data_IF_787620085179
#
_entry.id   IF_787620085179
#
_cell.length_a   1.000
_cell.length_b   1.000
_cell.length_c   1.000
_cell.angle_alpha   90.00
_cell.angle_beta   90.00
_cell.angle_gamma   90.00
#
_symmetry.space_group_name_H-M   'P 1'
#
loop_
_entity.id
_entity.type
_entity.pdbx_description
1 polymer ?
#
# COMPACT_ATOMS: atom_id res chain seq x y z
N UNK A 1 -26.19 1.23 2.05
CA UNK A 1 -25.49 1.42 2.20
C UNK A 1 -24.60 1.90 1.21
N UNK A 2 -25.25 3.73 1.12
CA UNK A 2 -24.64 4.20 -0.36
C UNK A 2 -23.48 4.95 -0.10
N UNK A 3 -22.66 4.30 -1.02
CA UNK A 3 -21.19 5.17 -0.79
C UNK A 3 -21.53 6.39 -1.19
N UNK A 4 -21.03 7.83 -0.59
CA UNK A 4 -20.90 9.05 -1.20
C UNK A 4 -19.42 8.64 -1.96
N UNK A 5 -19.46 8.95 -3.35
CA UNK A 5 -18.16 9.34 -3.71
C UNK A 5 -17.80 10.72 -3.00
N UNK A 6 -16.60 10.47 -2.28
CA UNK A 6 -15.87 11.03 -1.66
C UNK A 6 -15.44 11.82 -1.62
N UNK A 7 -15.03 12.15 -3.44
CA UNK A 7 -13.79 12.83 -4.17
C UNK A 7 -14.70 13.10 -5.13
N UNK A 8 -14.29 14.46 -5.50
CA UNK A 8 -14.70 15.51 -6.50
C UNK A 8 -13.93 15.81 -7.73
N UNK A 9 -13.23 14.38 -7.49
CA UNK A 9 -12.21 13.91 -8.77
C UNK A 9 -11.69 12.66 -8.66
N UNK A 10 -11.17 12.41 -9.86
CA UNK A 10 -10.70 10.79 -10.13
C UNK A 10 -9.33 10.83 -9.19
N UNK A 11 -8.72 9.99 -8.64
CA UNK A 11 -7.55 9.57 -7.47
C UNK A 11 -7.10 8.39 -7.93
N UNK A 12 -6.04 8.79 -8.04
CA UNK A 12 -4.77 7.44 -7.97
C UNK A 12 -4.23 7.14 -6.57
N UNK A 13 -4.11 5.72 -6.41
CA UNK A 13 -3.65 5.50 -5.25
C UNK A 13 -2.32 4.93 -4.91
N UNK A 14 -1.27 4.98 -4.54
CA UNK A 14 -0.11 3.66 -4.82
C UNK A 14 0.10 2.92 -2.93
N UNK A 15 -0.52 2.14 -3.21
CA UNK A 15 -0.10 0.77 -1.89
C UNK A 15 1.02 -0.02 -1.85
N UNK A 16 1.88 0.69 -0.74
CA UNK A 16 2.78 -0.70 -1.10
C UNK A 16 2.80 -1.35 0.57
N UNK A 17 3.09 -2.42 0.08
CA UNK A 17 3.02 -3.88 1.32
C UNK A 17 1.25 -4.51 0.56
N UNK A 18 0.32 -3.65 -0.16
CA UNK A 18 -0.99 -3.92 -0.15
C UNK A 18 -1.27 -5.13 -0.82
N UNK A 19 -0.60 -5.98 -0.74
CA UNK A 19 -1.66 -7.75 -1.13
C UNK A 19 -1.46 -8.39 0.17
N UNK A 20 -1.26 -7.85 1.64
CA UNK A 20 -2.19 -8.80 2.43
C UNK A 20 -2.37 -7.73 3.24
N UNK A 21 -2.98 -8.30 4.75
CA UNK A 21 -3.57 -7.22 6.16
C UNK A 21 -4.09 -6.01 5.66
N UNK A 22 -3.56 -5.20 6.46
CA UNK A 22 -4.22 -3.68 6.52
C UNK A 22 -3.72 -3.11 5.19
N UNK A 23 -3.11 -2.95 4.26
CA UNK A 23 -2.56 -2.41 2.93
C UNK A 23 -3.99 -3.25 1.72
N UNK A 24 -3.94 -4.54 1.74
CA UNK A 24 -5.02 -4.83 1.21
C UNK A 24 -6.80 -4.41 1.16
N UNK A 25 -6.59 -4.20 2.94
CA UNK A 25 -8.29 -3.72 3.61
C UNK A 25 -8.24 -2.49 2.88
N UNK A 26 -7.19 -1.26 3.03
CA UNK A 26 -6.75 0.36 2.52
C UNK A 26 -7.01 0.11 1.05
N UNK A 27 -6.78 -1.08 -0.02
CA UNK A 27 -6.42 -0.54 -0.94
C UNK A 27 -7.88 -0.99 -1.45
N UNK A 28 -9.02 -1.94 -1.06
CA UNK A 28 -10.35 -2.74 -1.28
C UNK A 28 -11.56 -0.95 -1.13
N UNK A 29 -10.66 -0.67 0.44
CA UNK A 29 -11.60 0.40 0.40
C UNK A 29 -11.77 1.81 -0.41
N UNK A 30 -10.17 1.92 -0.74
CA UNK A 30 -9.97 3.48 -1.26
C UNK A 30 -10.50 2.66 -2.70
N UNK A 31 -10.46 1.87 -3.35
CA UNK A 31 -11.04 1.36 -4.74
C UNK A 31 -13.39 1.37 -4.36
N UNK A 32 -13.39 1.05 -3.28
CA UNK A 32 -14.43 1.13 -2.55
C UNK A 32 -15.39 2.67 -3.11
N UNK A 33 -14.49 3.69 -2.50
CA UNK A 33 -14.59 5.17 -2.78
C UNK A 33 -14.07 5.77 -4.38
N UNK A 34 -13.80 5.27 -5.03
CA UNK A 34 -13.72 5.17 -6.36
C UNK A 34 -12.62 5.65 -7.02
N UNK A 35 -11.18 5.29 -5.93
CA UNK A 35 -9.89 5.23 -6.69
C UNK A 35 -9.59 4.60 -7.14
N UNK A 36 -8.34 4.81 -8.30
CA UNK A 36 -7.89 3.93 -9.06
C UNK A 36 -6.65 2.74 -8.13
N UNK A 37 -6.26 1.71 -8.14
CA UNK A 37 -5.29 1.95 -6.98
C UNK A 37 -4.36 0.85 -7.70
N UNK A 38 -2.73 1.36 -7.58
CA UNK A 38 -1.72 0.46 -7.69
C UNK A 38 -0.89 -0.17 -6.44
N UNK A 39 -1.14 -1.82 -6.19
CA UNK A 39 -0.63 -2.40 -5.27
C UNK A 39 0.10 -2.80 -5.18
N UNK A 40 1.49 -1.82 -5.03
CA UNK A 40 2.82 -2.63 -4.91
C UNK A 40 3.79 -3.57 -3.69
N UNK A 41 3.81 -4.97 -4.17
CA UNK A 41 4.57 -5.69 -3.16
C UNK A 41 5.52 -6.74 -3.28
N UNK A 42 6.92 -7.06 -3.10
CA UNK A 42 7.78 -7.81 -3.27
C UNK A 42 7.38 -9.26 -4.18
N UNK A 43 5.94 -9.61 -3.27
CA UNK A 43 5.70 -10.72 -4.17
C UNK A 43 4.68 -10.23 -5.13
N UNK A 44 5.03 -10.63 -6.51
CA UNK A 44 4.24 -10.77 -7.80
C UNK A 44 2.86 -11.31 -7.62
N UNK A 45 2.84 -12.03 -7.32
CA UNK A 45 1.68 -13.50 -7.40
C UNK A 45 0.33 -12.63 -6.26
N UNK A 46 0.87 -12.46 -5.53
CA UNK A 46 0.20 -11.90 -4.61
C UNK A 46 -0.14 -10.30 -4.76
N UNK A 47 0.44 -9.32 -5.70
CA UNK A 47 0.10 -8.40 -5.81
C UNK A 47 -0.94 -8.37 -6.78
N UNK A 48 -0.90 -9.41 -8.12
CA UNK A 48 -1.74 -9.52 -8.99
C UNK A 48 -3.23 -10.30 -8.49
N UNK A 49 -2.66 -11.23 -7.67
CA UNK A 49 -4.31 -11.74 -6.83
C UNK A 49 -5.27 -10.56 -6.42
N UNK A 50 -4.37 -9.49 -5.39
CA UNK A 50 -4.86 -9.07 -4.52
C UNK A 50 -5.51 -7.75 -5.89
N UNK A 51 -5.43 -7.23 -6.90
CA UNK A 51 -5.66 -6.29 -8.10
C UNK A 51 -6.35 -7.05 -9.11
N UNK A 52 -6.49 -8.53 -9.11
CA UNK A 52 -7.57 -9.11 -9.81
C UNK A 52 -9.32 -8.75 -8.61
N UNK A 53 -8.68 -9.39 -7.47
CA UNK A 53 -10.06 -9.66 -5.86
C UNK A 53 -10.75 -8.33 -6.49
N UNK A 54 -9.96 -7.05 -6.87
CA UNK A 54 -10.48 -5.65 -6.25
C UNK A 54 -11.18 -5.32 -7.82
N UNK A 55 -10.69 -5.79 -8.74
CA UNK A 55 -11.56 -5.20 -10.55
C UNK A 55 -12.58 -6.28 -10.49
N UNK A 56 -12.13 -7.48 -9.89
CA UNK A 56 -13.30 -8.77 -10.23
C UNK A 56 -14.90 -7.55 -9.01
N UNK A 57 -14.67 -6.92 -7.79
CA UNK A 57 -15.16 -5.67 -7.38
C UNK A 57 -15.75 -4.97 -8.13
N UNK A 58 -15.45 -4.83 -9.04
CA UNK A 58 -16.29 -3.81 -10.00
C UNK A 58 -14.98 -2.50 -9.58
N UNK A 59 -13.77 -2.68 -9.20
CA UNK A 59 -13.05 -1.90 -9.03
C UNK A 59 -11.88 -1.43 -10.31
N UNK A 60 -11.32 -0.57 -10.07
CA UNK A 60 -9.84 -0.69 -10.82
C UNK A 60 -8.39 -0.71 -10.26
N UNK A 61 -7.32 -1.37 -10.27
CA UNK A 61 -6.40 -1.61 -9.16
C UNK A 61 -5.22 -2.49 -10.66
N UNK A 62 -4.39 -2.02 -10.21
CA UNK A 62 -3.16 -3.07 -10.94
C UNK A 62 -1.80 -3.23 -9.95
N UNK A 63 -1.69 -4.77 -9.90
CA UNK A 63 -0.55 -5.13 -9.37
C UNK A 63 0.74 -5.24 -9.92
N UNK A 64 1.60 -4.67 -9.12
CA UNK A 64 3.48 -5.00 -9.61
C UNK A 64 3.70 -5.19 -8.49
N UNK A 65 4.97 -5.95 -9.09
CA UNK A 65 6.26 -6.58 -7.95
C UNK A 65 6.93 -5.03 -8.01
N UNK A 66 7.31 -4.66 -6.77
CA UNK A 66 7.91 -3.68 -6.67
C UNK A 66 8.68 -4.17 -4.89
N UNK A 67 10.27 -4.25 -5.12
CA UNK A 67 10.76 -3.85 -3.61
C UNK A 67 11.18 -2.28 -3.60
N UNK A 68 10.52 -1.99 -2.14
CA UNK A 68 10.72 -0.31 -1.85
C UNK A 68 12.13 -0.18 -1.70
N UNK A 69 12.92 -1.13 -1.41
CA UNK A 69 14.56 -1.24 -1.31
C UNK A 69 15.01 -0.50 -2.75
N UNK A 70 14.72 -1.48 -3.74
CA UNK A 70 15.41 -0.81 -5.17
C UNK A 70 14.77 0.31 -5.85
N UNK A 71 15.29 1.64 -5.76
CA UNK A 71 14.86 2.83 -6.63
C UNK A 71 14.45 2.47 -7.71
N UNK A 72 15.11 1.77 -8.96
CA UNK A 72 14.87 1.88 -9.98
C UNK A 72 13.55 0.86 -10.61
N UNK A 73 13.24 0.26 -9.51
CA UNK A 73 11.90 -0.72 -9.64
C UNK A 73 11.25 0.38 -9.19
N UNK A 74 11.22 1.40 -7.89
CA UNK A 74 9.85 2.42 -7.88
C UNK A 74 9.96 3.33 -9.23
N UNK A 75 10.67 3.75 -9.83
CA UNK A 75 11.07 4.46 -10.33
C UNK A 75 10.03 4.03 -12.19
N UNK A 76 10.41 2.98 -12.50
CA UNK A 76 9.31 2.21 -13.36
C UNK A 76 8.24 1.75 -12.89
N UNK A 77 7.85 1.34 -11.62
CA UNK A 77 6.47 1.05 -11.36
C UNK A 77 5.55 2.34 -10.74
N UNK A 78 6.03 3.76 -10.69
CA UNK A 78 5.38 4.81 -10.89
C UNK A 78 5.36 4.66 -12.25
N UNK A 79 5.47 5.21 -12.81
CA UNK A 79 5.79 5.48 -14.25
C UNK A 79 4.75 4.93 -15.15
N UNK A 80 4.88 3.22 -14.87
CA UNK A 80 3.77 2.47 -15.29
C UNK A 80 2.24 2.84 -14.95
N UNK A 81 2.74 2.72 -13.11
CA UNK A 81 0.97 3.32 -12.64
C UNK A 81 0.68 4.71 -13.42
N UNK A 82 1.08 5.68 -13.45
CA UNK A 82 1.03 6.66 -13.98
C UNK A 82 0.52 6.68 -15.69
N UNK A 83 1.40 5.93 -16.42
CA UNK A 83 -0.03 5.56 -17.93
C UNK A 83 -0.94 4.69 -17.78
N UNK A 84 -1.15 3.62 -16.76
CA UNK A 84 -2.24 2.77 -16.63
C UNK A 84 -3.55 3.58 -15.59
N UNK A 85 -2.64 3.96 -15.20
CA UNK A 85 -4.11 4.74 -13.79
C UNK A 85 -4.02 6.21 -13.96
N UNK A 86 -3.03 6.64 -14.19
CA UNK A 86 -2.79 8.27 -13.63
C UNK A 86 -1.77 8.24 -13.03
N UNK A 87 -1.81 9.57 -12.47
CA UNK A 87 -1.05 10.14 -11.99
C UNK A 87 -1.49 10.18 -10.26
N UNK A 88 -0.17 9.43 -9.41
CA UNK A 88 -0.82 9.03 -8.42
C UNK A 88 -0.40 10.37 -7.35
N UNK A 89 -2.16 10.87 -6.44
CA UNK A 89 -2.16 11.50 -5.61
C UNK A 89 -2.00 11.08 -4.22
N UNK A 90 -2.54 9.55 -4.11
CA UNK A 90 -1.96 9.15 -2.59
C UNK A 90 -1.19 8.32 -2.63
N UNK A 91 -0.21 8.24 -1.39
CA UNK A 91 0.53 7.35 -1.14
C UNK A 91 0.28 6.18 0.34
N UNK A 92 0.20 4.99 0.31
CA UNK A 92 -0.24 4.70 1.33
C UNK A 92 1.38 3.10 1.79
N UNK A 93 2.07 4.07 2.56
CA UNK A 93 2.73 3.00 2.96
C UNK A 93 2.54 2.22 4.01
N UNK A 94 2.60 0.80 3.84
CA UNK A 94 1.99 -0.18 4.83
C UNK A 94 2.59 -1.39 4.78
N UNK A 95 4.22 -1.75 4.63
CA UNK A 95 5.25 -2.49 4.98
C UNK A 95 4.89 -3.15 5.96
N UNK A 96 4.60 -4.45 6.62
CA UNK A 96 4.84 -5.62 7.61
C UNK A 96 6.14 -5.92 7.77
N UNK A 97 7.49 -5.43 8.38
CA UNK A 97 8.29 -6.24 8.63
C UNK A 97 8.24 -7.03 9.78
N UNK A 98 8.13 -7.91 9.43
CA UNK A 98 8.33 -9.12 10.64
C UNK A 98 9.49 -9.93 10.12
N UNK A 99 10.37 -9.08 11.08
CA UNK A 99 11.99 -9.34 11.38
C UNK A 99 12.12 -11.02 11.33
N UNK A 100 12.01 -12.03 10.72
CA UNK A 100 12.43 -13.42 11.44
C UNK A 100 14.35 -13.27 12.11
N UNK A 101 14.90 -12.11 11.91
CA UNK A 101 16.19 -11.84 12.07
C UNK A 101 16.10 -10.67 13.62
N UNK A 102 15.20 -10.77 14.14
CA UNK A 102 15.46 -10.69 15.88
C UNK A 102 16.00 -11.81 16.48
N UNK A 103 17.54 -11.83 16.59
CA UNK A 103 18.04 -12.08 17.76
C UNK A 103 18.16 -10.84 18.30
N UNK A 104 16.75 -10.59 19.11
CA UNK A 104 16.61 -9.44 20.09
C UNK A 104 17.52 -9.77 21.54
N UNK A 105 18.51 -9.06 21.87
CA UNK A 105 18.95 -9.72 22.37
C UNK A 105 18.50 -8.56 23.89
N UNK A 106 18.07 -9.45 24.53
CA UNK A 106 17.44 -9.57 25.81
C UNK A 106 16.53 -7.89 26.25
N UNK A 107 15.40 -8.21 26.98
CA UNK A 107 14.71 -6.71 27.51
C UNK A 107 15.41 -5.53 27.78
N UNK A 108 15.40 -4.64 27.12
CA UNK A 108 15.91 -3.17 27.79
C UNK A 108 15.38 -3.04 29.00
N UNK A 109 16.67 -2.74 30.16
CA UNK A 109 16.24 -2.76 31.33
C UNK A 109 15.06 -1.25 31.39
N UNK A 110 14.42 -1.46 31.88
CA UNK A 110 13.48 -0.02 33.13
C UNK A 110 14.35 0.56 33.01
N UNK A 111 14.29 1.77 31.99
CA UNK A 111 15.30 3.09 32.74
C UNK A 111 14.33 3.87 32.44
N UNK A 112 13.56 4.79 33.42
CA UNK A 112 12.54 6.06 33.56
C UNK A 112 13.53 6.94 31.81
N UNK A 113 12.37 6.98 31.04
CA UNK A 113 12.31 8.31 29.98
C UNK A 113 11.22 9.33 30.88
N UNK A 114 11.27 9.93 31.18
CA UNK A 114 10.20 11.65 31.65
C UNK A 114 10.21 12.15 30.21
N UNK A 115 9.04 12.16 29.31
CA UNK A 115 8.93 13.47 28.20
C UNK A 115 8.38 14.53 28.93
N UNK A 116 9.41 15.38 28.56
CA UNK A 116 8.87 17.08 29.28
C UNK A 116 7.91 17.49 28.61
N UNK A 117 6.62 17.86 28.67
CA UNK A 117 5.88 18.42 29.12
C UNK A 117 5.76 19.67 28.43
N UNK A 118 5.67 20.27 27.46
CA UNK A 118 5.63 21.92 27.08
C UNK A 118 4.86 21.98 25.91
#
# INVERSE_FOLDING_TARGET
MSAHPSWSSPRTAIVTGGASGIGLAIARRLSEEGAAVAIFDRDATAAIDSAKAITDSGGWALGLRVDVTDRFLIDAAIETTTEELGPPTILVTAPVSTDSRSSCPSPLRAGERSWPST
#
